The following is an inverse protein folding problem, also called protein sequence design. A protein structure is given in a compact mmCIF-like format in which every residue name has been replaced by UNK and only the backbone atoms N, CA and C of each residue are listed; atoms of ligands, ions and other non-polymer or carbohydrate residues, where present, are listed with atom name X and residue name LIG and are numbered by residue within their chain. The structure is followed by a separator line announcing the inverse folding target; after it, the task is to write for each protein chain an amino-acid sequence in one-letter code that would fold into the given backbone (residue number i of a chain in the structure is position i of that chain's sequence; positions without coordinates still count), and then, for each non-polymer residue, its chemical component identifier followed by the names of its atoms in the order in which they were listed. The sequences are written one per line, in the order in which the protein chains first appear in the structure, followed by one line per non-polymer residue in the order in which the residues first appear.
data_IF_290142416074
#
_entry.id   IF_290142416074
#
_cell.length_a   1.000
_cell.length_b   1.000
_cell.length_c   1.000
_cell.angle_alpha   90.00
_cell.angle_beta   90.00
_cell.angle_gamma   90.00
#
_symmetry.space_group_name_H-M   'P 1'
#
loop_
_entity.id
_entity.type
_entity.pdbx_description
1 polymer ?
#
# COMPACT_ATOMS: atom_id res chain seq x y z
N UNK A 1 19.08 -17.83 -10.93
CA UNK A 1 18.95 -19.17 -11.16
C UNK A 1 19.56 -19.56 -9.73
N UNK A 2 19.17 -20.50 -9.36
CA UNK A 2 19.68 -21.46 -7.87
C UNK A 2 21.04 -22.23 -7.81
N UNK A 3 20.67 -22.19 -9.19
CA UNK A 3 22.20 -23.24 -9.33
C UNK A 3 23.62 -23.11 -10.00
N UNK A 4 23.76 -21.41 -9.57
CA UNK A 4 24.72 -21.15 -9.72
C UNK A 4 25.77 -21.21 -8.52
N UNK A 5 26.88 -21.71 -9.22
CA UNK A 5 27.52 -22.00 -8.31
C UNK A 5 28.53 -21.00 -7.54
N UNK A 6 28.86 -21.13 -6.01
CA UNK A 6 29.00 -20.38 -4.98
C UNK A 6 27.98 -18.87 -4.54
N UNK A 7 27.38 -19.21 -5.63
CA UNK A 7 26.02 -18.10 -4.81
C UNK A 7 25.08 -18.95 -3.90
N UNK A 8 24.74 -18.30 -2.72
CA UNK A 8 23.73 -18.97 -1.61
C UNK A 8 21.99 -18.56 -2.31
N UNK A 9 21.42 -19.72 -1.64
CA UNK A 9 19.95 -19.50 -2.05
C UNK A 9 18.86 -18.37 -1.21
N UNK A 10 18.34 -17.39 -1.63
CA UNK A 10 18.20 -16.52 -1.06
C UNK A 10 16.40 -16.92 -1.38
N UNK A 11 16.05 -17.36 -0.15
CA UNK A 11 14.12 -17.12 -0.15
C UNK A 11 13.60 -15.76 0.38
N UNK A 12 12.34 -15.69 -0.16
CA UNK A 12 11.74 -14.06 -0.04
C UNK A 12 10.03 -14.32 -0.04
N UNK A 13 9.57 -13.76 1.04
CA UNK A 13 8.32 -14.20 1.23
C UNK A 13 7.80 -12.81 0.86
N UNK A 14 6.52 -12.81 -0.24
CA UNK A 14 6.26 -11.17 -0.49
C UNK A 14 4.94 -11.06 -0.80
N UNK A 15 3.89 -10.47 -0.26
CA UNK A 15 2.80 -10.27 -0.56
C UNK A 15 2.36 -9.81 -2.59
N UNK A 16 3.41 -8.75 -2.84
CA UNK A 16 3.10 -8.60 -3.79
C UNK A 16 3.59 -9.83 -5.09
N UNK A 17 2.28 -9.63 -5.93
CA UNK A 17 2.46 -10.82 -7.44
C UNK A 17 3.16 -10.23 -8.02
N UNK A 18 4.70 -10.98 -8.37
CA UNK A 18 5.31 -10.95 -9.27
C UNK A 18 4.80 -11.23 -10.12
N UNK A 19 4.92 -10.07 -11.62
CA UNK A 19 4.34 -10.56 -12.79
C UNK A 19 5.58 -9.38 -14.11
N UNK A 20 6.42 -8.70 -13.61
CA UNK A 20 7.47 -8.44 -14.44
C UNK A 20 8.32 -7.65 -13.72
N UNK A 21 9.79 -7.56 -13.88
CA UNK A 21 11.03 -7.07 -13.59
C UNK A 21 10.63 -5.93 -12.05
N UNK A 22 9.76 -5.33 -12.20
CA UNK A 22 9.45 -4.22 -11.69
C UNK A 22 9.36 -4.39 -10.13
N UNK A 23 7.71 -5.43 -10.39
CA UNK A 23 7.19 -6.02 -9.13
C UNK A 23 8.44 -7.19 -8.38
N UNK A 24 9.17 -7.87 -9.14
CA UNK A 24 10.33 -8.86 -8.64
C UNK A 24 10.80 -7.70 -8.47
N UNK A 25 11.85 -6.20 -8.84
CA UNK A 25 12.57 -5.77 -7.81
C UNK A 25 11.95 -4.81 -6.58
N UNK A 26 10.70 -4.78 -6.54
CA UNK A 26 9.69 -4.77 -5.39
C UNK A 26 9.55 -5.34 -4.51
N UNK A 27 9.49 -6.82 -4.61
CA UNK A 27 9.25 -8.10 -3.64
C UNK A 27 10.92 -7.92 -3.12
N UNK A 28 11.70 -7.70 -3.98
CA UNK A 28 13.09 -7.93 -3.32
C UNK A 28 13.09 -6.74 -2.53
N UNK A 29 13.23 -5.59 -2.65
CA UNK A 29 13.66 -4.80 -1.92
C UNK A 29 12.65 -4.39 -0.18
N UNK A 30 11.58 -4.52 -0.55
CA UNK A 30 10.53 -4.90 0.80
C UNK A 30 11.23 -5.51 1.73
N UNK A 31 11.34 -6.45 1.64
CA UNK A 31 11.80 -7.71 2.61
C UNK A 31 13.24 -7.85 3.03
N UNK A 32 14.59 -6.34 2.97
CA UNK A 32 15.73 -7.42 2.83
C UNK A 32 16.45 -7.63 4.20
N UNK A 33 15.36 -7.18 5.37
CA UNK A 33 15.62 -7.24 6.58
C UNK A 33 14.64 -9.07 7.02
N UNK A 34 14.03 -9.70 6.36
CA UNK A 34 13.42 -10.76 6.40
C UNK A 34 14.05 -11.59 5.30
N UNK A 35 14.99 -11.61 4.60
CA UNK A 35 15.45 -12.68 3.87
C UNK A 35 16.31 -13.84 4.34
N UNK A 36 15.08 -14.80 4.15
CA UNK A 36 16.33 -16.31 4.68
C UNK A 36 17.13 -16.45 3.62
N UNK A 37 18.68 -16.17 3.64
CA UNK A 37 20.06 -16.71 2.95
C UNK A 37 20.34 -17.90 3.30
N UNK A 38 20.53 -19.37 2.74
CA UNK A 38 20.91 -20.07 2.45
C UNK A 38 22.08 -20.86 1.95
N UNK A 39 23.27 -20.49 2.50
CA UNK A 39 24.71 -20.76 2.09
C UNK A 39 24.76 -22.36 1.77
N UNK A 40 25.31 -22.43 0.18
CA UNK A 40 25.04 -23.80 0.01
C UNK A 40 26.54 -24.48 0.57
N UNK A 41 27.35 -23.86 1.98
CA UNK A 41 27.79 -24.73 2.68
C UNK A 41 27.46 -25.15 4.18
N UNK A 42 26.04 -25.05 4.16
CA UNK A 42 25.25 -25.02 5.21
C UNK A 42 24.07 -26.07 4.76
N UNK A 43 23.56 -27.09 5.91
CA UNK A 43 22.80 -28.17 5.68
C UNK A 43 21.62 -27.58 5.49
N UNK A 44 20.40 -27.44 4.74
CA UNK A 44 19.20 -26.74 4.65
C UNK A 44 18.25 -27.54 6.00
N UNK A 45 18.12 -26.20 6.38
CA UNK A 45 16.86 -26.07 7.92
C UNK A 45 15.86 -26.28 7.28
N UNK A 46 15.12 -27.11 7.04
CA UNK A 46 13.45 -26.85 6.66
C UNK A 46 12.85 -25.99 7.69
N UNK A 47 13.15 -25.85 9.39
CA UNK A 47 12.25 -25.64 10.28
C UNK A 47 12.66 -23.79 10.13
N UNK A 48 13.60 -23.05 9.79
CA UNK A 48 13.92 -21.99 9.57
C UNK A 48 13.28 -21.40 8.33
N UNK A 49 13.25 -22.17 7.09
CA UNK A 49 11.76 -21.71 6.17
C UNK A 49 10.28 -21.95 6.58
N UNK A 50 10.33 -22.67 7.40
CA UNK A 50 8.64 -22.63 8.22
C UNK A 50 8.68 -21.71 8.96
N UNK A 51 9.18 -21.59 9.99
CA UNK A 51 9.09 -19.66 10.86
C UNK A 51 9.04 -18.74 9.56
N UNK A 52 9.51 -18.49 8.94
CA UNK A 52 9.92 -17.55 8.30
C UNK A 52 8.23 -17.22 6.94
N UNK A 53 7.74 -18.80 6.86
CA UNK A 53 6.32 -18.93 6.00
C UNK A 53 5.76 -18.52 7.34
N UNK A 54 5.38 -19.25 8.07
CA UNK A 54 4.83 -18.65 9.48
C UNK A 54 4.75 -17.20 9.68
N UNK A 55 5.40 -16.41 9.91
CA UNK A 55 5.80 -14.60 9.81
C UNK A 55 4.56 -14.00 8.95
N UNK A 56 5.15 -14.97 7.78
CA UNK A 56 4.52 -14.28 6.68
C UNK A 56 2.62 -14.64 5.91
N UNK A 57 2.74 -15.57 6.41
CA UNK A 57 0.71 -16.30 6.60
C UNK A 57 0.23 -14.81 7.55
N UNK A 58 0.72 -15.16 8.39
CA UNK A 58 0.36 -13.96 9.71
C UNK A 58 0.20 -12.66 9.29
N UNK A 59 1.01 -12.17 8.57
CA UNK A 59 1.31 -10.52 8.21
C UNK A 59 0.17 -10.28 7.02
N UNK A 60 -0.09 -11.89 6.27
CA UNK A 60 -1.52 -11.77 5.08
C UNK A 60 -2.44 -11.76 5.59
N UNK A 61 -2.94 -12.37 7.21
CA UNK A 61 -4.30 -12.57 7.68
C UNK A 61 -4.30 -11.13 8.16
N UNK A 62 -3.55 -10.35 9.12
CA UNK A 62 -3.53 -9.06 9.57
C UNK A 62 -3.85 -8.39 8.12
N UNK A 63 -3.69 -8.47 7.34
CA UNK A 63 -3.41 -7.20 6.06
C UNK A 63 -4.77 -7.82 5.52
N UNK A 64 -5.37 -8.68 5.22
CA UNK A 64 -6.87 -9.51 4.43
C UNK A 64 -7.76 -8.93 6.07
N UNK A 65 -7.37 -9.08 7.01
CA UNK A 65 -8.36 -8.36 8.33
C UNK A 65 -8.64 -6.82 8.07
N UNK A 66 -7.65 -6.12 8.10
CA UNK A 66 -7.95 -4.81 8.02
C UNK A 66 -8.28 -4.34 6.67
N UNK A 67 -8.25 -4.99 5.76
CA UNK A 67 -8.64 -4.83 4.19
C UNK A 67 -10.22 -4.68 3.97
N UNK A 68 -10.99 -6.46 5.18
CA UNK A 68 -12.20 -6.25 5.17
C UNK A 68 -12.59 -5.23 5.83
N UNK A 69 -11.94 -4.87 7.05
CA UNK A 69 -12.77 -3.77 8.04
C UNK A 69 -12.94 -2.39 7.44
N UNK A 70 -11.59 -2.03 6.55
CA UNK A 70 -11.86 -0.48 5.41
C UNK A 70 -13.38 -1.07 4.61
N UNK A 71 -13.00 -1.97 4.35
CA UNK A 71 -14.36 -2.58 3.13
C UNK A 71 -15.78 -2.41 4.06
N UNK A 72 -16.03 -2.78 4.81
CA UNK A 72 -17.25 -2.78 5.78
C UNK A 72 -17.82 -1.83 6.14
N UNK A 73 -16.45 -0.51 6.10
CA UNK A 73 -17.33 1.08 6.75
C UNK A 73 -17.33 1.60 5.33
N UNK A 74 -18.41 2.41 5.85
CA UNK A 74 -18.74 3.52 4.32
C UNK A 74 -18.12 4.85 4.94
N UNK A 75 -18.12 6.09 4.12
CA UNK A 75 -17.92 6.97 4.68
C UNK A 75 -18.77 8.32 4.13
N UNK A 76 -18.76 9.04 4.49
CA UNK A 76 -19.38 9.86 3.51
C UNK A 76 -18.77 11.02 3.11
N UNK A 77 -19.58 11.92 2.05
CA UNK A 77 -18.94 12.50 1.14
C UNK A 77 -17.63 13.75 2.02
N UNK A 78 -18.06 14.71 2.78
CA UNK A 78 -17.42 15.06 3.84
C UNK A 78 -16.23 15.02 4.31
N UNK A 79 -16.34 13.42 5.02
CA UNK A 79 -14.87 13.04 6.07
C UNK A 79 -14.04 12.49 4.99
N UNK A 80 -14.35 12.42 3.39
CA UNK A 80 -14.14 10.76 2.39
C UNK A 80 -12.83 12.63 1.45
N UNK A 81 -13.34 14.08 1.64
CA UNK A 81 -12.82 15.07 1.30
C UNK A 81 -11.85 15.32 2.34
N UNK A 82 -12.55 15.54 3.29
CA UNK A 82 -11.39 16.01 4.85
C UNK A 82 -10.40 14.62 4.64
N UNK A 83 -10.17 13.55 4.74
CA UNK A 83 -9.61 12.41 4.97
C UNK A 83 -8.20 13.17 3.88
N UNK A 84 -8.58 13.03 2.62
CA UNK A 84 -7.65 13.68 1.75
C UNK A 84 -7.08 14.35 1.26
N UNK A 85 -7.60 15.87 2.09
CA UNK A 85 -7.26 16.85 2.66
C UNK A 85 -6.17 16.67 3.82
N UNK A 86 -6.41 15.96 4.49
CA UNK A 86 -5.20 15.40 5.67
C UNK A 86 -4.18 14.47 5.22
N UNK A 87 -4.43 13.56 4.28
CA UNK A 87 -3.07 13.13 3.51
C UNK A 87 -2.37 13.50 2.56
N UNK A 88 -2.88 14.62 1.78
CA UNK A 88 -2.07 15.93 0.89
C UNK A 88 -1.86 16.91 1.00
N UNK A 89 -1.94 17.21 2.18
CA UNK A 89 -1.89 18.65 3.30
C UNK A 89 -2.45 18.88 4.26
N UNK A 90 -3.34 19.67 4.67
CA UNK A 90 -3.92 19.76 5.89
C UNK A 90 -5.32 19.95 5.50
N UNK A 91 -5.77 19.78 6.58
CA UNK A 91 -7.16 19.69 6.47
C UNK A 91 -8.03 21.41 6.57
N UNK A 92 -9.40 20.84 6.06
CA UNK A 92 -10.07 21.91 5.66
C UNK A 92 -10.70 22.59 7.19
N UNK A 93 -10.32 24.14 7.43
CA UNK A 93 -10.71 24.23 8.56
C UNK A 93 -12.17 25.15 8.47
N UNK A 94 -12.53 25.22 7.49
CA UNK A 94 -14.27 25.54 7.14
C UNK A 94 -14.89 25.11 5.97
N UNK A 95 -16.37 25.08 5.89
CA UNK A 95 -17.14 24.26 4.83
C UNK A 95 -17.15 26.04 4.18
N UNK A 96 -17.39 25.87 2.35
CA UNK A 96 -17.33 27.01 1.59
C UNK A 96 -18.74 26.60 1.35
N UNK A 97 -19.86 27.07 1.41
CA UNK A 97 -21.36 26.70 0.15
C UNK A 97 -21.96 25.30 1.00
N UNK A 98 -21.46 25.33 2.47
CA UNK A 98 -22.09 23.45 2.67
C UNK A 98 -20.87 22.22 2.82
N UNK A 99 -20.09 22.85 1.85
CA UNK A 99 -19.04 22.03 1.16
C UNK A 99 -17.94 22.10 1.63
N UNK A 100 -17.26 20.88 2.06
CA UNK A 100 -15.44 20.94 2.69
C UNK A 100 -14.83 21.19 1.17
N UNK A 101 -14.02 22.30 1.53
CA UNK A 101 -13.37 22.50 0.30
C UNK A 101 -11.94 21.25 -0.01
N UNK A 102 -11.38 21.39 -1.29
CA UNK A 102 -10.23 20.61 -1.61
C UNK A 102 -9.15 21.95 -1.19
N UNK A 103 -8.36 21.08 -0.11
CA UNK A 103 -7.12 22.25 0.20
C UNK A 103 -5.59 21.79 -0.73
N UNK A 104 -5.74 20.68 -1.27
CA UNK A 104 -4.41 20.55 -2.45
C UNK A 104 -5.50 20.43 -3.87
N UNK A 105 -4.52 20.03 -4.77
CA UNK A 105 -4.93 19.82 -5.99
C UNK A 105 -4.56 17.91 -5.89
N UNK A 106 -4.09 17.82 -5.74
CA UNK A 106 -3.81 16.23 -4.98
C UNK A 106 -4.64 15.24 -4.51
N UNK A 107 -5.59 16.27 -3.33
CA UNK A 107 -6.34 15.75 -2.63
C UNK A 107 -7.71 15.62 -3.72
N UNK A 108 -8.12 17.10 -4.29
CA UNK A 108 -9.48 17.04 -5.53
C UNK A 108 -8.63 15.77 -6.73
N UNK A 109 -7.30 15.37 -6.80
CA UNK A 109 -7.34 14.34 -8.07
C UNK A 109 -7.50 12.92 -7.32
N UNK A 110 -7.13 12.51 -6.04
CA UNK A 110 -7.63 11.52 -5.11
C UNK A 110 -9.12 10.92 -5.41
N UNK A 111 -9.88 11.87 -4.70
CA UNK A 111 -11.13 12.31 -4.95
C UNK A 111 -11.89 11.69 -6.06
N UNK A 112 -11.87 12.46 -7.34
CA UNK A 112 -11.77 11.86 -8.84
C UNK A 112 -11.69 10.60 -9.09
N UNK A 113 -10.54 10.12 -8.44
CA UNK A 113 -9.90 8.60 -9.14
C UNK A 113 -10.79 7.77 -7.91
N UNK A 114 -11.51 7.99 -6.95
CA UNK A 114 -12.24 6.97 -6.23
C UNK A 114 -13.26 6.66 -7.11
N UNK A 115 -13.90 6.50 -8.14
CA UNK A 115 -14.55 5.51 -8.75
C UNK A 115 -13.95 5.29 -10.36
N UNK A 116 -12.63 5.41 -10.34
CA UNK A 116 -12.60 5.27 -11.65
C UNK A 116 -11.53 4.33 -11.41
N UNK A 117 -10.69 4.05 -10.30
CA UNK A 117 -9.17 3.42 -10.29
C UNK A 117 -9.69 1.82 -10.41
N UNK A 118 -8.99 1.15 -10.97
CA UNK A 118 -9.35 -0.46 -10.73
C UNK A 118 -9.65 -1.27 -9.53
N UNK A 119 -11.11 -1.64 -10.12
CA UNK A 119 -11.29 -2.60 -8.32
C UNK A 119 -12.13 -1.65 -7.79
N UNK A 120 -12.16 -0.19 -8.49
CA UNK A 120 -13.61 0.43 -7.65
C UNK A 120 -14.82 -0.32 -6.85
N UNK A 121 -15.73 -1.13 -8.16
CA UNK A 121 -16.75 -1.73 -8.27
C UNK A 121 -17.00 -2.80 -7.15
N UNK A 122 -15.53 -3.43 -6.59
CA UNK A 122 -15.84 -4.35 -5.76
C UNK A 122 -16.26 -3.43 -4.00
N UNK A 123 -15.79 -2.49 -3.68
CA UNK A 123 -16.03 -2.01 -2.52
C UNK A 123 -16.11 -0.40 -2.40
N UNK A 124 -17.22 -0.07 -3.73
CA UNK A 124 -17.57 1.62 -3.75
C UNK A 124 -18.42 1.95 -2.20
N UNK A 125 -18.03 3.50 -2.10
CA UNK A 125 -18.61 4.21 -1.00
C UNK A 125 -17.57 3.87 0.22
N UNK A 126 -16.64 2.61 0.42
CA UNK A 126 -16.29 2.20 1.36
C UNK A 126 -14.51 2.87 1.85
N UNK A 127 -13.85 2.94 2.96
CA UNK A 127 -12.43 3.39 2.87
C UNK A 127 -11.51 2.61 2.67
N UNK A 128 -11.84 1.65 2.39
CA UNK A 128 -11.10 0.65 1.57
C UNK A 128 -10.90 1.26 0.12
N UNK A 129 -12.03 1.58 -0.55
CA UNK A 129 -11.56 2.46 -1.87
C UNK A 129 -11.23 3.63 -1.56
N UNK A 130 -11.06 4.76 -0.82
CA UNK A 130 -10.51 5.78 -0.18
C UNK A 130 -9.30 5.20 -0.03
N UNK A 131 -8.76 4.56 0.54
CA UNK A 131 -7.46 3.97 0.59
C UNK A 131 -6.73 3.86 -0.52
N UNK A 132 -7.33 2.70 -1.14
CA UNK A 132 -7.04 2.59 -2.84
C UNK A 132 -6.71 3.49 -3.52
N UNK A 133 -7.66 4.70 -3.89
CA UNK A 133 -7.39 5.93 -4.13
C UNK A 133 -6.65 6.32 -4.35
N UNK A 134 -5.86 6.60 -3.10
CA UNK A 134 -4.22 7.13 -2.34
C UNK A 134 -3.20 6.68 -2.77
N UNK A 135 -3.45 4.88 -3.46
CA UNK A 135 -2.17 4.01 -3.29
C UNK A 135 -2.33 3.63 -5.05
N UNK A 136 -3.58 4.06 -5.66
CA UNK A 136 -3.14 3.91 -7.01
C UNK A 136 -3.12 5.25 -7.72
N UNK A 137 -3.09 6.63 -7.26
CA UNK A 137 -3.00 7.72 -7.38
C UNK A 137 -1.02 7.55 -7.00
N UNK A 138 -0.63 7.67 -5.84
CA UNK A 138 0.87 7.21 -6.24
C UNK A 138 1.72 6.37 -6.69
N UNK A 139 1.14 5.36 -6.37
CA UNK A 139 1.82 4.56 -7.52
C UNK A 139 1.82 4.43 -9.58
N UNK A 140 0.57 5.30 -9.92
CA UNK A 140 0.38 5.10 -11.15
C UNK A 140 0.27 6.54 -11.99
N UNK A 141 -0.44 7.11 -11.37
CA UNK A 141 -0.74 8.38 -11.70
C UNK A 141 0.31 9.97 -11.25
N UNK A 142 0.80 9.88 -10.51
CA UNK A 142 1.45 11.05 -9.79
C UNK A 142 3.14 10.48 -10.23
N UNK A 143 4.21 12.08 -10.23
CA UNK A 143 5.63 12.19 -10.92
C UNK A 143 5.47 11.63 -12.12
N UNK A 144 7.15 12.08 -12.87
CA UNK A 144 7.22 12.62 -14.35
C UNK A 144 7.90 11.53 -14.43
N UNK A 145 8.08 10.13 -14.39
CA UNK A 145 8.64 8.95 -14.99
C UNK A 145 8.14 7.72 -13.96
N UNK A 146 7.96 6.38 -14.63
CA UNK A 146 7.64 5.31 -14.28
C UNK A 146 8.85 4.59 -12.86
N UNK A 147 10.02 4.75 -13.44
CA UNK A 147 11.18 4.58 -12.46
C UNK A 147 11.06 5.51 -11.36
N UNK A 148 11.16 6.84 -11.02
CA UNK A 148 11.02 8.07 -10.14
C UNK A 148 10.18 7.70 -9.39
N UNK A 149 8.62 6.92 -9.58
CA UNK A 149 7.06 6.76 -9.29
C UNK A 149 8.18 5.33 -8.56
N UNK A 150 8.49 4.81 -8.93
CA UNK A 150 8.50 3.72 -8.44
C UNK A 150 9.41 3.03 -7.38
N UNK A 151 10.61 4.61 -7.33
CA UNK A 151 11.67 5.05 -6.00
C UNK A 151 10.99 5.25 -5.27
N UNK A 152 10.01 6.29 -5.50
CA UNK A 152 9.38 7.20 -4.66
C UNK A 152 8.11 6.37 -3.84
N UNK A 153 7.85 5.48 -4.09
CA UNK A 153 6.73 4.57 -3.92
C UNK A 153 7.60 3.08 -2.62
N UNK A 154 8.80 2.96 -2.86
CA UNK A 154 9.28 2.17 -1.63
C UNK A 154 9.99 3.14 -1.12
N UNK A 155 10.89 3.94 -1.05
CA UNK A 155 11.47 3.92 -0.20
C UNK A 155 11.46 6.07 -0.21
N UNK A 156 10.57 6.46 -1.57
CA UNK A 156 10.34 7.90 -0.86
C UNK A 156 8.94 8.23 0.06
N UNK A 157 8.74 9.63 -0.65
CA UNK A 157 7.64 9.99 -0.47
C UNK A 157 6.22 9.33 -0.32
N UNK A 158 6.15 8.75 -1.68
CA UNK A 158 5.04 8.21 -1.76
C UNK A 158 4.77 7.12 -0.68
N UNK A 159 6.03 6.34 -0.17
CA UNK A 159 5.87 5.41 0.61
C UNK A 159 5.18 5.88 2.34
N UNK A 160 5.93 7.12 2.50
CA UNK A 160 5.10 7.77 3.88
C UNK A 160 3.27 8.33 3.35
N UNK A 161 3.26 8.85 2.28
CA UNK A 161 2.09 9.08 2.25
C UNK A 161 1.05 7.90 2.00
N UNK A 162 1.64 6.61 1.39
CA UNK A 162 0.49 5.69 1.52
C UNK A 162 0.60 5.36 2.83
N UNK A 163 1.66 5.05 4.17
CA UNK A 163 1.43 5.02 5.28
C UNK A 163 0.58 5.52 5.87
N UNK A 164 0.57 6.87 5.83
CA UNK A 164 -0.17 7.80 6.37
C UNK A 164 -1.75 7.61 6.30
N UNK A 165 -1.86 7.58 4.74
CA UNK A 165 -3.53 7.38 4.12
C UNK A 165 -3.64 6.48 4.90
N UNK A 166 -3.33 5.27 5.38
CA UNK A 166 -3.42 3.97 5.62
C UNK A 166 -3.96 4.39 7.47
N UNK A 167 -2.76 4.65 7.91
CA UNK A 167 -3.48 5.14 9.47
C UNK A 167 -4.54 6.17 9.27
N UNK A 168 -4.80 7.14 8.77
CA UNK A 168 -5.91 7.59 8.32
C UNK A 168 -7.19 7.30 8.26
N UNK A 169 -6.72 6.63 7.02
CA UNK A 169 -8.16 5.86 6.91
C UNK A 169 -8.54 4.61 8.27
N UNK A 170 -7.93 3.79 8.61
CA UNK A 170 -8.45 3.14 9.49
C UNK A 170 -9.32 4.30 11.16
N UNK A 171 -8.54 5.22 11.40
CA UNK A 171 -9.01 6.20 12.24
C UNK A 171 -9.94 6.54 11.77
N UNK A 172 -10.59 7.25 10.15
CA UNK A 172 -11.92 7.29 10.09
C UNK A 172 -13.20 6.25 10.42
N UNK A 173 -12.24 4.93 9.75
CA UNK A 173 -13.35 3.63 9.74
C UNK A 173 -13.68 3.45 11.54
N UNK A 174 -12.67 3.88 12.44
CA UNK A 174 -12.97 3.74 13.11
C UNK A 174 -14.36 4.15 14.31
N UNK A 175 -14.22 5.90 13.56
CA UNK A 175 -15.19 6.80 13.74
C UNK A 175 -16.27 6.50 13.79
N UNK A 176 -16.39 6.06 12.39
CA UNK A 176 -17.85 5.61 11.42
C UNK A 176 -18.60 4.60 12.29
#
# INVERSE_FOLDING_TARGET
NPHQFGKAINIRMTPIRVVCNNTLTLSLSQNADKMLTVNHRKEFDASEVKEQMGIAREKMEQYKSMAAHLGSKKYTADNVIQYFNEVFGAPAKEKVDNVIPFTSRNSKLAFENLDVQPGAEFAQGTWWTAFNSVTNMTDHLQGRSNDGRLVSSWYGRNRKVKLNALDKALEYADAA
#
